data_IF_660130527204
#
_entry.id   IF_660130527204
#
_cell.length_a   1.000
_cell.length_b   1.000
_cell.length_c   1.000
_cell.angle_alpha   90.00
_cell.angle_beta   90.00
_cell.angle_gamma   90.00
#
_symmetry.space_group_name_H-M   'P 1'
#
loop_
_entity.id
_entity.type
_entity.pdbx_description
1 polymer ?
#
# COMPACT_ATOMS: atom_id res chain seq x y z
N UNK A 1 -9.99 6.21 -1.76
CA UNK A 1 -9.83 5.71 -2.24
C UNK A 1 -8.20 5.44 -3.23
N UNK A 2 -7.69 4.18 -2.70
CA UNK A 2 -6.17 3.97 -3.25
C UNK A 2 -6.10 3.47 -4.95
N UNK A 3 -5.30 3.90 -5.47
CA UNK A 3 -5.34 2.78 -6.22
C UNK A 3 -3.44 3.13 -7.03
N UNK A 4 -2.77 1.77 -7.42
CA UNK A 4 -1.14 1.83 -8.01
C UNK A 4 -1.64 0.89 -9.38
N UNK A 5 -0.44 0.97 -10.40
CA UNK A 5 0.00 0.01 -11.26
C UNK A 5 0.90 -1.21 -10.32
N UNK A 6 0.59 -2.18 -10.76
CA UNK A 6 1.48 -3.09 -10.93
C UNK A 6 1.15 -4.35 -12.54
N UNK A 7 2.89 -4.11 -12.80
CA UNK A 7 3.10 -4.60 -14.47
C UNK A 7 1.63 -4.05 -15.08
N UNK A 8 0.69 -4.75 -16.06
CA UNK A 8 -0.34 -4.30 -16.81
C UNK A 8 -1.74 -4.61 -16.26
N UNK A 9 -1.86 -4.65 -14.80
CA UNK A 9 -3.14 -4.33 -14.31
C UNK A 9 -2.97 -3.37 -12.91
N UNK A 10 -3.99 -2.91 -12.90
CA UNK A 10 -4.43 -2.34 -10.95
C UNK A 10 -4.66 -3.01 -10.25
N UNK A 11 -4.15 -2.43 -9.04
CA UNK A 11 -4.91 -2.92 -7.52
C UNK A 11 -5.35 -1.53 -7.00
N UNK A 12 -6.56 -1.93 -6.28
CA UNK A 12 -7.38 -0.77 -5.89
C UNK A 12 -7.43 -1.38 -4.30
N UNK A 13 -8.00 0.02 -3.78
CA UNK A 13 -8.26 -0.47 -2.23
C UNK A 13 -8.48 0.78 -1.33
N UNK A 14 -9.23 0.53 -0.12
CA UNK A 14 -9.38 1.32 1.02
C UNK A 14 -8.89 2.12 1.68
N UNK A 15 -9.25 2.92 2.72
CA UNK A 15 -8.23 3.38 3.61
C UNK A 15 -8.12 2.05 5.13
N UNK A 16 -9.63 1.11 4.97
CA UNK A 16 -9.39 -0.25 5.62
C UNK A 16 -8.70 -1.08 5.41
N UNK A 17 -7.84 -0.97 4.65
CA UNK A 17 -6.76 -2.25 4.10
C UNK A 17 -7.64 -3.31 3.24
N UNK A 18 -8.55 -3.12 2.84
CA UNK A 18 -9.36 -3.96 1.73
C UNK A 18 -8.48 -3.60 0.36
N UNK A 19 -8.70 -4.72 -0.74
CA UNK A 19 -7.57 -4.81 -2.01
C UNK A 19 -8.57 -5.72 -2.44
N UNK A 20 -8.18 -5.07 -4.45
CA UNK A 20 -8.76 -5.97 -5.60
C UNK A 20 -7.75 -5.36 -6.61
N UNK A 21 -7.10 -6.52 -7.41
CA UNK A 21 -6.59 -6.72 -8.52
C UNK A 21 -7.62 -7.27 -9.68
N UNK A 22 -7.28 -5.83 -10.81
CA UNK A 22 -8.40 -4.86 -11.62
C UNK A 22 -7.38 -5.65 -12.76
N UNK A 23 -7.91 -5.66 -13.70
CA UNK A 23 -7.29 -5.67 -15.26
C UNK A 23 -7.56 -3.90 -15.35
N UNK A 24 -7.05 -3.45 -16.49
CA UNK A 24 -6.72 -2.08 -16.81
C UNK A 24 -8.67 -1.51 -17.59
N UNK A 25 -9.53 -2.49 -18.18
CA UNK A 25 -10.83 -2.79 -18.21
C UNK A 25 -11.71 -2.22 -16.76
N UNK A 26 -11.44 -2.74 -15.67
CA UNK A 26 -12.00 -2.87 -14.40
C UNK A 26 -12.30 -4.78 -14.17
N UNK A 27 -12.05 -5.36 -15.04
CA UNK A 27 -11.97 -6.63 -14.64
C UNK A 27 -11.65 -7.47 -13.70
N UNK A 28 -11.73 -8.33 -12.43
CA UNK A 28 -11.58 -8.64 -11.40
C UNK A 28 -10.50 -9.75 -11.83
N UNK A 29 -9.22 -9.81 -11.65
CA UNK A 29 -8.12 -10.89 -11.69
C UNK A 29 -8.03 -12.43 -10.69
N UNK A 30 -9.48 -12.23 -9.32
CA UNK A 30 -8.88 -12.61 -8.08
C UNK A 30 -10.23 -12.14 -7.71
N UNK A 31 -9.82 -13.27 -6.58
CA UNK A 31 -10.70 -12.57 -4.95
C UNK A 31 -9.99 -11.11 -4.43
N UNK A 32 -11.38 -10.53 -4.03
CA UNK A 32 -10.22 -9.53 -2.64
C UNK A 32 -9.19 -10.35 -1.75
N UNK A 33 -8.48 -9.38 -1.49
CA UNK A 33 -7.84 -9.27 -0.07
C UNK A 33 -7.28 -8.95 0.81
N UNK A 34 -7.18 -8.49 2.26
CA UNK A 34 -6.74 -7.68 2.57
C UNK A 34 -5.04 -7.69 3.28
N UNK A 35 -5.24 -5.99 3.95
CA UNK A 35 -3.48 -6.08 4.39
C UNK A 35 -3.64 -6.63 5.34
N UNK A 36 -2.60 -7.42 6.29
CA UNK A 36 -2.62 -7.76 7.53
C UNK A 36 -1.94 -6.56 8.70
N UNK A 37 -1.94 -6.86 9.92
CA UNK A 37 -1.34 -5.89 10.69
C UNK A 37 -2.38 -4.83 11.40
N UNK A 38 -3.39 -5.24 10.91
CA UNK A 38 -4.52 -4.47 11.73
C UNK A 38 -4.93 -3.51 11.05
N UNK A 39 -6.03 -2.52 11.47
CA UNK A 39 -6.66 -1.05 11.41
C UNK A 39 -5.57 -0.55 10.79
N UNK A 40 -5.63 0.79 9.66
CA UNK A 40 -4.61 2.09 9.84
C UNK A 40 -4.98 2.70 9.11
N UNK A 41 -5.50 3.85 8.44
CA UNK A 41 -6.59 4.91 7.46
C UNK A 41 -4.99 4.74 6.75
N UNK A 42 -5.33 3.72 5.92
CA UNK A 42 -4.47 3.84 4.58
C UNK A 42 -4.40 4.60 3.27
N UNK A 43 -3.86 5.79 3.04
CA UNK A 43 -3.99 6.86 2.89
C UNK A 43 -3.10 7.03 1.40
N UNK A 44 -2.10 5.98 1.29
CA UNK A 44 -1.00 5.81 0.22
C UNK A 44 -0.59 4.54 -0.21
N UNK A 45 -0.68 3.96 -1.46
CA UNK A 45 -0.40 2.28 -2.35
C UNK A 45 0.58 3.20 -3.29
N UNK A 46 1.64 2.37 -3.35
CA UNK A 46 2.66 2.16 -4.05
C UNK A 46 3.18 0.57 -4.28
N UNK A 47 3.24 0.14 -5.30
CA UNK A 47 4.39 -1.08 -5.91
C UNK A 47 5.87 -1.47 -6.06
N UNK A 48 6.74 -1.66 -4.88
CA UNK A 48 8.42 -1.43 -5.52
C UNK A 48 8.31 -2.88 -6.57
N UNK A 49 9.37 -2.48 -6.86
CA UNK A 49 10.44 -3.32 -8.08
C UNK A 49 10.31 -5.18 -7.30
N UNK A 50 10.22 -5.51 -6.11
CA UNK A 50 10.21 -6.52 -5.76
C UNK A 50 9.08 -7.09 -5.56
N UNK A 51 7.55 -6.47 -5.86
CA UNK A 51 6.48 -6.47 -5.96
C UNK A 51 5.65 -6.51 -4.79
N UNK A 52 6.44 -6.24 -3.57
CA UNK A 52 6.08 -5.73 -2.59
C UNK A 52 4.79 -4.31 -2.82
N UNK A 53 3.93 -4.28 -1.79
CA UNK A 53 3.07 -3.41 -1.53
C UNK A 53 3.68 -2.60 -0.43
N UNK A 54 3.66 -1.13 -0.92
CA UNK A 54 4.28 -0.09 0.03
C UNK A 54 3.14 0.76 0.26
N UNK A 55 2.54 1.42 1.43
CA UNK A 55 1.72 2.11 1.75
C UNK A 55 2.12 2.90 3.11
N UNK A 56 1.29 4.06 3.08
CA UNK A 56 1.46 5.11 4.54
C UNK A 56 -0.16 5.01 5.02
N UNK A 57 0.25 4.98 5.88
CA UNK A 57 -1.09 5.41 6.81
C UNK A 57 -1.25 6.69 7.73
N UNK A 58 -2.29 7.01 8.04
CA UNK A 58 -2.71 8.57 8.84
C UNK A 58 -3.09 8.37 10.41
N UNK A 59 -3.73 7.38 10.99
CA UNK A 59 -4.02 7.13 11.86
C UNK A 59 -4.21 5.24 11.69
N UNK A 60 -3.46 4.25 12.70
CA UNK A 60 -2.09 5.39 13.26
C UNK A 60 -0.43 5.34 12.26
N UNK A 61 -0.10 6.57 12.23
CA UNK A 61 1.08 6.87 11.51
C UNK A 61 1.88 5.86 11.01
N UNK A 62 2.19 5.08 10.06
CA UNK A 62 2.67 4.29 9.61
C UNK A 62 3.30 4.01 8.21
N UNK A 63 4.70 3.46 7.99
CA UNK A 63 5.10 3.07 6.34
C UNK A 63 5.24 1.47 6.36
N UNK A 64 4.50 1.04 5.86
CA UNK A 64 4.17 -0.69 5.93
C UNK A 64 4.83 -1.11 4.55
N UNK A 65 5.60 -2.03 4.42
CA UNK A 65 4.95 -2.94 2.98
C UNK A 65 4.96 -4.63 3.35
N UNK A 66 4.12 -5.11 2.62
CA UNK A 66 4.04 -6.07 2.21
C UNK A 66 4.00 -6.93 1.04
N UNK A 67 3.91 -8.76 1.73
CA UNK A 67 3.75 -9.50 0.50
C UNK A 67 2.79 -9.10 -0.64
N UNK A 68 2.68 -9.73 -1.71
CA UNK A 68 1.30 -9.55 -3.38
C UNK A 68 -0.03 -9.73 -2.72
N UNK A 69 0.23 -11.07 -1.88
CA UNK A 69 -0.83 -11.36 -0.94
C UNK A 69 -1.64 -10.65 0.12
N UNK A 70 -1.12 -9.35 0.59
CA UNK A 70 -1.32 -8.84 1.84
C UNK A 70 -0.92 -9.45 3.06
N UNK A 71 0.22 -10.05 3.03
CA UNK A 71 0.87 -10.32 4.64
C UNK A 71 1.82 -9.24 4.79
N UNK A 72 2.05 -8.96 6.23
CA UNK A 72 3.15 -7.73 6.30
C UNK A 72 4.58 -8.32 6.57
N UNK A 73 4.71 -8.03 6.03
CA UNK A 73 6.30 -7.70 5.59
C UNK A 73 7.42 -7.04 7.00
N UNK A 74 7.21 -5.98 6.65
CA UNK A 74 8.02 -4.68 7.62
C UNK A 74 6.99 -3.46 8.08
N UNK A 75 7.46 -2.65 9.09
CA UNK A 75 6.67 -1.93 8.97
C UNK A 75 7.75 -0.89 10.44
N UNK A 76 7.15 0.72 9.83
CA UNK A 76 7.81 1.72 10.55
C UNK A 76 6.62 2.43 11.12
N UNK A 77 6.99 3.15 12.68
CA UNK A 77 6.23 3.25 13.25
C UNK A 77 6.69 5.45 12.66
N UNK A 78 5.85 5.72 11.85
CA UNK A 78 6.61 7.04 11.67
C UNK A 78 6.67 8.29 12.53
N UNK A 79 6.13 8.29 13.48
CA UNK A 79 5.94 9.20 14.60
C UNK A 79 7.65 8.86 15.28
N UNK A 80 8.30 7.85 15.18
CA UNK A 80 9.54 7.51 16.12
C UNK A 80 10.68 7.66 14.85
N UNK A 81 10.16 8.37 14.08
CA UNK A 81 11.21 9.33 12.79
C UNK A 81 11.48 10.61 13.65
N UNK A 82 12.90 11.43 12.81
CA UNK A 82 13.59 12.66 13.42
C UNK A 82 13.83 13.06 12.53
N UNK A 83 12.99 13.95 12.01
CA UNK A 83 11.56 14.56 11.97
C UNK A 83 10.24 13.40 12.08
N UNK A 84 9.33 13.41 12.49
CA UNK A 84 8.29 12.72 12.51
C UNK A 84 7.31 12.95 11.59
N UNK A 85 6.79 11.79 10.50
CA UNK A 85 6.32 11.55 9.48
C UNK A 85 4.89 11.53 9.77
N UNK A 86 3.56 12.82 9.95
CA UNK A 86 2.57 12.72 10.34
C UNK A 86 1.80 13.14 9.07
N UNK A 87 0.19 12.47 9.36
CA UNK A 87 -0.51 13.03 8.30
C UNK A 87 -0.44 12.60 6.72
N UNK A 88 0.53 10.79 6.54
CA UNK A 88 0.81 10.76 5.50
C UNK A 88 -0.84 10.80 3.82
N UNK A 89 -0.64 11.89 2.78
CA UNK A 89 -1.29 11.65 1.66
C UNK A 89 -1.81 10.69 0.86
N UNK A 90 -0.51 10.13 0.57
CA UNK A 90 0.50 9.23 -0.34
C UNK A 90 1.82 9.16 -0.74
N UNK A 91 2.16 8.09 -1.38
CA UNK A 91 3.56 7.38 -1.75
C UNK A 91 3.63 7.42 -3.55
N UNK A 92 4.98 7.47 -3.39
CA UNK A 92 5.83 7.40 -4.64
C UNK A 92 6.85 6.48 -4.80
N UNK A 93 7.07 5.84 -5.44
CA UNK A 93 8.74 5.17 -5.62
C UNK A 93 9.62 5.61 -7.05
N UNK A 94 10.67 5.91 -6.97
CA UNK A 94 11.43 6.38 -7.91
C UNK A 94 11.89 5.02 -8.44
N UNK A 95 11.43 4.88 -10.14
CA UNK A 95 11.76 3.78 -10.30
C UNK A 95 13.00 3.59 -11.12
N UNK A 96 14.14 4.55 -10.75
CA UNK A 96 15.32 4.60 -11.15
C UNK A 96 16.18 3.81 -9.74
N UNK A 97 15.56 3.48 -8.77
CA UNK A 97 16.31 2.80 -7.67
C UNK A 97 15.78 1.73 -7.28
N UNK A 98 15.92 0.64 -8.39
CA UNK A 98 14.81 -0.91 -8.02
C UNK A 98 16.06 -1.89 -7.64
#
# INVERSE_FOLDING_TARGET
>A
MLVTLQGNHLIVGGGAGNMQRLATDGEALGPPFALDGGWADTEGLSVNAQGELVTVEDDPERLSWFAPDGALLRRIDTMDLSAPLTEAQGIAIDPRTC
#
